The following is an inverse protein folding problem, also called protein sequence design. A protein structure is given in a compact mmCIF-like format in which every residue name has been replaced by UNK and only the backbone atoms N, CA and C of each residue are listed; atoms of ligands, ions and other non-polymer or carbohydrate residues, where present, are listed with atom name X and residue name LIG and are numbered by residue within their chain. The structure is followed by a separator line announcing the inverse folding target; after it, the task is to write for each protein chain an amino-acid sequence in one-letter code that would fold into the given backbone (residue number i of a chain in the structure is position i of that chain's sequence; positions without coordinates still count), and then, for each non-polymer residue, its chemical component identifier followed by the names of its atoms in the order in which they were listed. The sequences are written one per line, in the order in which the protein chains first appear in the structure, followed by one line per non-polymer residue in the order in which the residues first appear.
data_IF_490469160612
#
_entry.id   IF_490469160612
#
_cell.length_a   1.000
_cell.length_b   1.000
_cell.length_c   1.000
_cell.angle_alpha   90.00
_cell.angle_beta   90.00
_cell.angle_gamma   90.00
#
_symmetry.space_group_name_H-M   'P 1'
#
loop_
_entity.id
_entity.type
_entity.pdbx_description
1 polymer ?
#
# COMPACT_ATOMS: atom_id res chain seq x y z
N UNK A 1 -10.61 16.23 -2.24
CA UNK A 1 -10.21 15.81 -0.39
C UNK A 1 -8.69 14.78 -1.38
N UNK A 2 -9.34 13.80 -1.73
CA UNK A 2 -7.94 12.61 -2.03
C UNK A 2 -7.25 13.28 -2.40
N UNK A 3 -7.85 13.14 -4.61
CA UNK A 3 -6.69 13.63 -5.16
C UNK A 3 -6.24 14.87 -4.87
N UNK A 4 -6.92 15.63 -4.29
CA UNK A 4 -6.07 17.16 -4.10
C UNK A 4 -4.99 16.72 -3.20
N UNK A 5 -4.95 15.50 -1.92
CA UNK A 5 -3.61 15.76 -1.24
C UNK A 5 -2.94 14.89 -1.93
N UNK A 6 -3.32 13.51 -2.23
CA UNK A 6 -2.64 12.50 -2.99
C UNK A 6 -1.83 13.12 -4.07
N UNK A 7 -2.47 13.31 -5.27
CA UNK A 7 -1.78 13.91 -6.40
C UNK A 7 -2.67 12.89 -7.48
N UNK A 8 -3.09 11.78 -7.09
CA UNK A 8 -4.10 10.65 -7.72
C UNK A 8 -4.86 11.62 -8.46
N UNK A 9 -5.25 11.24 -9.94
CA UNK A 9 -6.79 11.65 -10.51
C UNK A 9 -7.94 11.30 -10.24
N UNK A 10 -8.14 10.31 -8.94
CA UNK A 10 -9.02 9.49 -8.57
C UNK A 10 -8.68 9.11 -6.68
N UNK A 11 -9.75 8.50 -6.26
CA UNK A 11 -9.89 7.91 -4.91
C UNK A 11 -10.74 7.76 -4.24
N UNK A 12 -10.71 6.84 -3.63
CA UNK A 12 -12.13 5.85 -2.44
C UNK A 12 -11.61 5.74 -0.81
N UNK A 13 -12.23 5.62 -0.29
CA UNK A 13 -11.94 5.18 1.37
C UNK A 13 -12.73 3.85 1.32
N UNK A 14 -12.14 2.97 2.06
CA UNK A 14 -12.72 1.61 2.52
C UNK A 14 -12.31 1.23 3.36
N UNK A 15 -12.37 -0.06 3.94
CA UNK A 15 -12.71 -0.74 5.57
C UNK A 15 -10.91 -0.38 6.03
N UNK A 16 -9.84 -0.91 5.43
CA UNK A 16 -8.82 -0.55 5.70
C UNK A 16 -7.35 -0.80 4.78
N UNK A 17 -6.34 -0.85 5.19
CA UNK A 17 -5.67 -0.77 4.08
C UNK A 17 -5.43 -2.18 2.89
N UNK A 18 -5.45 -2.88 4.49
CA UNK A 18 -5.47 -4.17 3.72
C UNK A 18 -6.79 -5.05 2.45
N UNK A 19 -8.01 -4.11 2.72
CA UNK A 19 -9.17 -3.98 2.14
C UNK A 19 -8.66 -3.65 0.78
N UNK A 20 -7.95 -2.67 0.87
CA UNK A 20 -7.29 -1.74 -0.27
C UNK A 20 -6.42 -2.46 -1.60
N UNK A 21 -5.99 -3.34 -0.53
CA UNK A 21 -5.04 -4.31 -1.81
C UNK A 21 -5.86 -5.67 -2.28
N UNK A 22 -6.64 -6.12 -1.51
CA UNK A 22 -7.81 -6.28 -2.12
C UNK A 22 -8.53 -5.97 -3.49
N UNK A 23 -8.79 -5.35 -3.32
CA UNK A 23 -9.48 -4.13 -3.99
C UNK A 23 -9.03 -4.07 -5.22
N UNK A 24 -7.55 -3.27 -5.07
CA UNK A 24 -6.89 -3.14 -6.23
C UNK A 24 -6.17 -4.14 -7.15
N UNK A 25 -6.24 -5.27 -6.52
CA UNK A 25 -5.97 -6.32 -6.91
C UNK A 25 -6.99 -6.84 -8.22
N UNK A 26 -8.33 -7.28 -7.29
CA UNK A 26 -9.12 -7.68 -8.17
C UNK A 26 -9.86 -6.71 -9.01
N UNK A 27 -9.14 -5.21 -8.83
CA UNK A 27 -9.94 -4.11 -10.18
C UNK A 27 -9.16 -4.61 -11.12
N UNK A 28 -7.75 -4.26 -10.64
CA UNK A 28 -6.63 -5.04 -12.07
C UNK A 28 -7.26 -6.03 -12.92
N UNK A 29 -7.47 -7.37 -12.29
CA UNK A 29 -7.56 -8.46 -13.07
C UNK A 29 -9.54 -8.27 -13.87
N UNK A 30 -10.22 -7.79 -13.31
CA UNK A 30 -11.61 -7.40 -13.57
C UNK A 30 -11.68 -6.45 -14.44
N UNK A 31 -11.11 -5.07 -14.66
CA UNK A 31 -11.53 -3.80 -15.11
C UNK A 31 -12.92 -3.39 -14.45
N UNK A 32 -13.23 -3.29 -15.72
CA UNK A 32 -15.05 -2.71 -14.95
C UNK A 32 -15.70 -4.00 -15.70
N UNK A 33 -15.68 -4.94 -16.13
CA UNK A 33 -16.23 -6.41 -16.23
C UNK A 33 -16.93 -6.95 -15.21
N UNK A 34 -18.77 -6.58 -15.14
CA UNK A 34 -19.26 -6.68 -14.12
C UNK A 34 -19.94 -8.21 -13.70
N UNK A 35 -19.88 -9.16 -14.77
CA UNK A 35 -19.54 -10.39 -14.78
C UNK A 35 -18.42 -10.97 -14.29
N UNK A 36 -17.25 -10.29 -14.47
CA UNK A 36 -15.87 -11.00 -13.56
C UNK A 36 -15.64 -10.53 -12.40
N UNK A 37 -15.77 -9.18 -11.89
CA UNK A 37 -16.15 -8.94 -10.70
C UNK A 37 -17.54 -9.71 -9.63
N UNK A 38 -18.46 -10.70 -10.05
CA UNK A 38 -19.03 -11.61 -9.56
C UNK A 38 -18.80 -12.59 -9.66
N UNK A 39 -17.42 -13.17 -10.60
CA UNK A 39 -17.22 -14.48 -10.42
C UNK A 39 -15.63 -14.51 -8.97
N UNK A 40 -15.62 -13.65 -8.86
CA UNK A 40 -13.95 -13.27 -7.76
C UNK A 40 -14.85 -14.30 -6.94
N UNK A 41 -14.07 -14.35 -5.72
CA UNK A 41 -12.50 -15.02 -5.66
C UNK A 41 -12.56 -16.31 -6.12
N UNK A 42 -13.39 -17.30 -6.61
CA UNK A 42 -13.40 -18.74 -6.78
C UNK A 42 -13.22 -18.82 -8.51
N UNK A 43 -14.06 -18.12 -9.30
CA UNK A 43 -13.17 -18.58 -10.71
C UNK A 43 -12.73 -16.92 -11.16
N UNK A 44 -11.82 -17.52 -12.16
CA UNK A 44 -10.35 -16.28 -12.43
C UNK A 44 -10.57 -17.00 -13.79
N UNK A 45 -11.21 -17.99 -14.20
CA UNK A 45 -11.20 -18.55 -16.07
C UNK A 45 -11.18 -17.17 -16.71
N UNK A 46 -10.07 -16.96 -17.79
CA UNK A 46 -10.37 -15.85 -18.43
C UNK A 46 -10.20 -14.71 -18.43
N UNK A 47 -9.46 -14.78 -16.85
CA UNK A 47 -8.62 -13.24 -16.09
C UNK A 47 -7.41 -13.25 -16.19
N UNK A 48 -6.78 -12.56 -15.76
CA UNK A 48 -5.06 -12.21 -15.62
C UNK A 48 -5.35 -12.63 -13.84
N UNK A 49 -4.54 -13.07 -13.38
CA UNK A 49 -4.78 -13.55 -11.88
C UNK A 49 -3.16 -13.72 -11.48
N UNK A 50 -2.26 -13.52 -11.69
CA UNK A 50 -0.95 -13.53 -10.90
C UNK A 50 -1.06 -12.04 -10.21
N UNK A 51 0.08 -11.99 -9.50
CA UNK A 51 0.52 -10.73 -8.64
C UNK A 51 1.39 -10.59 -8.55
N UNK A 52 2.96 -10.15 -9.16
CA UNK A 52 4.31 -10.02 -8.43
C UNK A 52 4.40 -9.37 -7.51
N UNK A 53 5.26 -9.96 -6.85
CA UNK A 53 5.82 -9.46 -5.33
C UNK A 53 7.30 -9.56 -5.17
N UNK A 54 8.08 -9.06 -4.45
CA UNK A 54 9.22 -9.40 -4.21
C UNK A 54 9.29 -10.35 -3.19
N UNK A 55 10.11 -11.36 -3.13
CA UNK A 55 10.25 -12.23 -1.84
C UNK A 55 10.24 -11.58 -0.72
N UNK A 56 11.48 -10.97 -0.53
CA UNK A 56 11.36 -9.84 0.62
C UNK A 56 10.26 -8.89 1.28
N UNK A 57 9.49 -8.86 0.48
CA UNK A 57 8.04 -8.01 0.71
C UNK A 57 6.70 -9.12 0.81
N UNK A 58 7.25 -10.20 1.06
CA UNK A 58 6.26 -11.95 1.48
C UNK A 58 6.31 -11.17 2.76
N UNK A 59 5.49 -10.34 3.87
CA UNK A 59 5.70 -10.22 4.90
C UNK A 59 4.03 -10.76 6.22
N UNK A 60 4.60 -10.58 7.57
CA UNK A 60 3.36 -10.78 8.31
C UNK A 60 3.19 -9.12 8.87
N UNK A 61 2.28 -8.57 9.02
CA UNK A 61 1.81 -6.95 9.51
C UNK A 61 0.70 -7.34 10.22
N UNK A 62 0.64 -8.38 10.56
CA UNK A 62 -0.75 -9.21 11.81
C UNK A 62 -1.63 -9.77 10.85
N UNK A 63 -0.99 -10.02 9.53
CA UNK A 63 -1.64 -11.39 8.49
C UNK A 63 -0.53 -11.03 7.09
N UNK A 64 -0.90 -12.34 7.28
CA UNK A 64 0.15 -12.73 5.93
C UNK A 64 -0.45 -11.77 4.46
N UNK A 65 0.68 -10.58 4.26
CA UNK A 65 -0.12 -10.41 2.55
C UNK A 65 -0.12 -10.50 1.73
N UNK A 66 0.60 -11.93 1.28
CA UNK A 66 -0.79 -12.91 0.42
C UNK A 66 -1.54 -13.18 0.67
N UNK A 67 -2.08 -13.20 1.60
CA UNK A 67 -3.48 -13.31 1.57
C UNK A 67 -4.78 -12.13 1.07
N UNK A 68 -4.36 -10.92 1.54
CA UNK A 68 -5.04 -9.88 0.46
C UNK A 68 -5.10 -10.44 -0.73
N UNK A 69 -3.54 -10.99 -1.67
CA UNK A 69 -3.71 -11.39 -2.94
C UNK A 69 -4.69 -12.30 -2.75
N UNK A 70 -4.91 -13.12 -2.01
CA UNK A 70 -6.09 -14.92 -2.40
C UNK A 70 -7.02 -14.50 -2.49
N UNK A 71 -7.45 -13.83 -1.49
CA UNK A 71 -8.64 -13.00 -0.89
C UNK A 71 -9.02 -12.28 -2.27
N UNK A 72 -8.81 -11.40 -3.25
CA UNK A 72 -9.11 -11.57 -4.76
C UNK A 72 -9.09 -12.60 -6.19
N UNK A 73 -8.86 -13.43 -5.39
CA UNK A 73 -8.91 -14.68 -6.22
C UNK A 73 -7.33 -15.30 -7.02
N UNK A 74 -6.64 -14.09 -6.54
CA UNK A 74 -5.41 -14.12 -7.51
C UNK A 74 -4.10 -15.13 -6.51
N UNK A 75 -3.17 -15.64 -7.42
CA UNK A 75 -2.01 -15.78 -7.27
C UNK A 75 -0.71 -15.36 -6.73
N UNK A 76 -0.28 -14.73 -5.69
CA UNK A 76 1.22 -14.03 -5.11
C UNK A 76 2.08 -15.34 -6.51
N UNK A 77 3.23 -14.19 -6.74
CA UNK A 77 4.13 -14.81 -7.88
C UNK A 77 5.38 -14.04 -7.04
N UNK A 78 6.26 -14.80 -6.14
CA UNK A 78 7.26 -14.23 -5.61
C UNK A 78 8.29 -13.84 -6.59
N UNK A 79 9.28 -13.08 -6.36
CA UNK A 79 10.06 -12.74 -7.56
C UNK A 79 11.43 -12.52 -6.56
N UNK A 80 12.49 -12.94 -7.05
CA UNK A 80 14.11 -13.09 -6.32
C UNK A 80 13.79 -14.43 -5.12
N UNK A 81 14.71 -14.10 -4.19
CA UNK A 81 15.02 -14.37 -2.80
C UNK A 81 14.56 -13.46 -1.80
N UNK A 82 14.45 -13.70 -0.31
CA UNK A 82 14.70 -13.39 0.70
C UNK A 82 15.54 -12.50 0.88
N UNK A 83 16.69 -12.20 0.66
CA UNK A 83 17.44 -11.30 0.81
C UNK A 83 17.81 -10.77 -0.50
N UNK A 84 17.54 -10.96 -1.41
CA UNK A 84 18.16 -10.49 -2.90
C UNK A 84 16.84 -10.42 -3.88
N UNK A 85 16.23 -9.31 -4.56
CA UNK A 85 15.84 -9.11 -6.18
C UNK A 85 16.20 -8.61 -6.68
N UNK A 86 16.42 -8.87 -8.11
CA UNK A 86 16.94 -8.40 -9.10
C UNK A 86 16.14 -8.24 -10.58
N UNK A 87 16.71 -7.03 -11.47
CA UNK A 87 15.78 -6.99 -12.16
C UNK A 87 15.12 -7.73 -13.29
N UNK A 88 16.35 -9.29 -13.52
CA UNK A 88 15.89 -10.11 -14.19
C UNK A 88 14.51 -10.98 -13.64
N UNK A 89 14.82 -11.09 -12.30
CA UNK A 89 13.53 -11.78 -11.25
C UNK A 89 12.37 -11.03 -11.53
N UNK A 90 12.32 -9.73 -11.77
CA UNK A 90 10.80 -9.58 -11.87
C UNK A 90 10.37 -9.78 -12.63
N UNK A 91 11.36 -9.20 -14.07
CA UNK A 91 11.26 -9.60 -15.73
C UNK A 91 10.44 -10.68 -16.30
N UNK A 92 11.50 -11.62 -15.29
CA UNK A 92 10.72 -12.95 -16.13
C UNK A 92 9.60 -13.53 -14.87
N UNK A 93 9.43 -13.35 -14.00
CA UNK A 93 8.05 -13.40 -13.12
C UNK A 93 7.04 -12.97 -13.93
N UNK A 94 7.05 -11.82 -14.69
CA UNK A 94 6.24 -10.98 -15.40
C UNK A 94 5.69 -12.34 -16.93
N UNK A 95 4.36 -12.55 -16.87
CA UNK A 95 3.87 -13.86 -17.95
C UNK A 95 2.46 -13.18 -18.24
N UNK A 96 2.01 -13.75 -19.04
CA UNK A 96 0.38 -13.51 -19.88
C UNK A 96 -0.53 -13.69 -18.66
N UNK A 97 -0.91 -14.07 -17.45
CA UNK A 97 -1.62 -14.22 -16.74
C UNK A 97 -1.17 -13.32 -15.67
N UNK A 98 -0.48 -12.05 -15.81
CA UNK A 98 0.29 -11.19 -14.60
C UNK A 98 -0.76 -10.00 -14.95
N UNK A 99 -1.81 -9.80 -13.48
CA UNK A 99 -2.77 -8.85 -13.74
C UNK A 99 -1.88 -7.65 -13.01
N UNK A 100 -1.28 -7.84 -11.94
CA UNK A 100 -0.50 -6.63 -10.87
C UNK A 100 0.92 -6.92 -10.26
N UNK A 101 1.36 -5.89 -10.35
CA UNK A 101 2.58 -6.07 -9.21
C UNK A 101 2.25 -5.27 -8.15
N UNK A 102 2.59 -5.91 -7.11
CA UNK A 102 2.76 -5.44 -5.25
C UNK A 102 3.53 -5.26 -4.86
N UNK A 103 4.21 -4.01 -4.52
CA UNK A 103 5.09 -3.57 -3.96
C UNK A 103 4.65 -3.25 -2.12
N UNK A 104 5.35 -3.30 -1.34
CA UNK A 104 4.93 -3.10 0.25
C UNK A 104 6.15 -2.31 0.58
N UNK A 105 5.70 -1.13 1.82
CA UNK A 105 6.61 -0.08 2.08
C UNK A 105 6.19 -0.18 3.37
N UNK A 106 7.17 -0.96 4.45
CA UNK A 106 6.63 -1.35 5.74
C UNK A 106 7.99 -1.92 5.99
N UNK A 107 8.68 -1.37 7.53
CA UNK A 107 9.77 -2.06 8.25
C UNK A 107 9.92 -3.31 8.66
N UNK A 108 8.40 -4.02 8.32
CA UNK A 108 8.59 -5.47 8.42
C UNK A 108 9.25 -6.02 6.85
N UNK A 109 9.48 -5.45 5.78
CA UNK A 109 9.94 -6.03 4.70
C UNK A 109 11.78 -5.68 4.80
N UNK A 110 12.05 -7.00 3.80
CA UNK A 110 13.55 -6.66 3.66
C UNK A 110 13.93 -5.50 3.22
N UNK A 111 14.68 -4.71 3.63
CA UNK A 111 15.00 -3.27 2.78
C UNK A 111 16.06 -3.45 1.96
N UNK A 112 17.25 -4.50 2.64
CA UNK A 112 18.34 -4.35 1.82
C UNK A 112 18.44 -5.74 0.88
N UNK A 113 18.61 -4.97 -0.22
CA UNK A 113 18.64 -6.28 -1.87
C UNK A 113 17.72 -6.54 -2.47
N UNK A 114 16.67 -5.19 -2.16
CA UNK A 114 15.58 -5.18 -2.87
C UNK A 114 15.62 -3.87 -4.11
N UNK A 115 14.76 -4.29 -5.03
CA UNK A 115 14.63 -3.37 -5.93
C UNK A 115 14.06 -1.96 -5.32
N UNK A 116 14.21 -0.74 -5.67
CA UNK A 116 13.81 0.40 -5.28
C UNK A 116 12.21 0.12 -6.40
N UNK A 117 11.57 1.47 -5.94
CA UNK A 117 9.91 1.52 -6.39
C UNK A 117 9.79 1.71 -8.06
N UNK A 118 11.24 2.73 -8.03
CA UNK A 118 11.05 3.45 -9.40
C UNK A 118 11.81 1.87 -10.54
N UNK A 119 12.69 1.26 -10.00
CA UNK A 119 13.39 0.10 -11.11
C UNK A 119 12.15 -0.84 -11.36
N UNK A 120 11.28 -1.34 -9.93
CA UNK A 120 10.13 -2.11 -9.68
C UNK A 120 9.04 -1.63 -10.81
N UNK A 121 8.67 -0.44 -10.81
CA UNK A 121 7.37 0.02 -11.66
C UNK A 121 8.33 0.43 -13.18
N UNK A 122 9.35 0.68 -13.70
CA UNK A 122 10.06 0.50 -14.95
C UNK A 122 9.86 -0.89 -15.75
N UNK A 123 10.49 -1.94 -14.47
CA UNK A 123 10.03 -3.54 -15.26
C UNK A 123 8.50 -4.05 -15.74
N UNK A 124 7.79 -3.33 -14.67
CA UNK A 124 6.70 -3.46 -14.57
C UNK A 124 5.40 -3.03 -15.93
N UNK A 125 6.14 -1.78 -15.38
CA UNK A 125 5.38 -0.91 -17.30
C UNK A 125 6.14 -1.42 -18.46
N UNK A 126 7.09 -1.75 -18.72
CA UNK A 126 7.36 -2.69 -19.45
C UNK A 126 6.91 -3.36 -20.11
N UNK A 127 6.71 -4.07 -19.47
CA UNK A 127 5.35 -5.32 -20.01
C UNK A 127 3.71 -4.88 -19.29
N UNK A 128 3.73 -4.02 -19.28
CA UNK A 128 1.81 -3.48 -19.46
C UNK A 128 1.09 -3.29 -17.95
N UNK A 129 1.64 -3.95 -17.34
CA UNK A 129 1.19 -4.34 -15.57
C UNK A 129 1.61 -3.26 -14.83
N UNK A 130 0.71 -2.81 -14.12
CA UNK A 130 0.34 -1.57 -13.27
C UNK A 130 0.34 -2.20 -11.60
N UNK A 131 1.05 -1.20 -11.14
CA UNK A 131 2.07 -1.20 -10.17
C UNK A 131 0.80 -0.79 -8.84
N UNK A 132 0.68 -1.49 -7.45
CA UNK A 132 -0.27 -1.15 -6.66
C UNK A 132 1.11 -1.52 -5.22
N UNK A 133 1.06 0.22 -4.93
CA UNK A 133 2.12 0.75 -3.28
C UNK A 133 1.20 0.17 -2.71
N UNK A 134 1.82 -0.52 -1.01
CA UNK A 134 1.06 -0.78 0.22
C UNK A 134 2.07 0.65 0.90
N UNK A 135 1.81 1.32 0.52
CA UNK A 135 2.03 2.92 1.75
C UNK A 135 1.12 2.69 3.22
N UNK A 136 0.91 2.03 3.72
CA UNK A 136 -0.34 1.71 5.18
C UNK A 136 0.36 2.91 6.12
N UNK A 137 1.46 2.63 6.59
CA UNK A 137 2.22 3.89 7.47
C UNK A 137 3.18 5.26 7.23
N UNK A 138 2.83 5.45 5.91
CA UNK A 138 3.71 6.44 4.81
C UNK A 138 3.03 7.68 5.81
N UNK A 139 4.15 8.61 4.98
CA UNK A 139 3.83 10.01 5.84
C UNK A 139 3.35 10.93 4.38
N UNK A 140 4.24 10.23 3.27
CA UNK A 140 4.32 10.86 2.35
C UNK A 140 3.31 10.48 0.97
N UNK A 141 2.40 11.84 1.01
CA UNK A 141 1.12 10.96 0.39
C UNK A 141 1.25 10.92 -1.27
N UNK A 142 2.57 12.17 -1.70
CA UNK A 142 2.10 12.14 -3.15
C UNK A 142 3.63 11.58 -4.10
N UNK A 143 4.93 11.08 -2.63
CA UNK A 143 5.68 10.99 -3.56
C UNK A 143 5.55 9.59 -4.21
N UNK A 144 5.18 8.51 -3.61
CA UNK A 144 4.62 7.05 -4.38
C UNK A 144 4.35 7.07 -5.43
N UNK A 145 3.11 8.11 -5.96
CA UNK A 145 2.32 8.38 -7.44
C UNK A 145 3.42 8.64 -8.02
N UNK A 146 4.21 10.05 -7.56
CA UNK A 146 4.74 10.58 -8.86
C UNK A 146 6.31 9.60 -8.87
N UNK A 147 6.87 8.89 -8.30
CA UNK A 147 7.90 8.18 -8.78
C UNK A 147 7.35 6.76 -9.11
N UNK A 148 5.93 6.52 -9.88
CA UNK A 148 5.40 5.39 -10.69
C UNK A 148 4.28 4.95 -10.88
N UNK A 149 4.05 4.51 -9.21
CA UNK A 149 2.73 3.85 -8.40
C UNK A 149 1.33 3.92 -9.16
N UNK A 150 0.89 3.17 -10.00
CA UNK A 150 -0.50 3.27 -10.74
C UNK A 150 -1.70 3.11 -9.54
N UNK A 151 -1.52 2.80 -8.33
CA UNK A 151 -2.81 2.66 -7.12
C UNK A 151 -1.77 2.79 -6.01
N UNK A 152 -1.78 4.01 -4.66
CA UNK A 152 -1.37 3.81 -3.45
C UNK A 152 -2.02 3.47 -2.71
N UNK A 153 -2.09 3.04 -1.35
CA UNK A 153 -2.96 2.64 -0.28
C UNK A 153 -2.24 3.21 1.18
N UNK A 154 -2.76 3.98 1.75
CA UNK A 154 -2.67 4.38 3.01
C UNK A 154 -3.69 3.98 3.95
N UNK A 155 -3.19 3.94 5.34
CA UNK A 155 -3.99 3.86 6.31
C UNK A 155 -4.50 5.17 7.03
N UNK A 156 -6.09 5.03 7.06
CA UNK A 156 -6.57 6.44 7.71
C UNK A 156 -6.26 7.05 9.31
N UNK A 157 -5.63 5.84 10.14
CA UNK A 157 -5.78 5.75 11.38
C UNK A 157 -4.32 5.71 12.08
N UNK A 158 -3.39 5.55 11.20
CA UNK A 158 -2.28 5.38 11.56
C UNK A 158 -1.88 7.18 11.75
N UNK A 159 -0.28 7.32 10.70
CA UNK A 159 -0.28 8.83 10.86
C UNK A 159 -0.98 9.78 10.78
N UNK A 160 -2.40 9.63 9.92
CA UNK A 160 -3.11 10.46 9.49
C UNK A 160 -3.81 10.72 10.63
N UNK A 161 -3.47 9.94 11.72
CA UNK A 161 -4.25 10.45 13.02
C UNK A 161 -6.00 10.24 12.66
N UNK A 162 -6.74 9.77 11.92
CA UNK A 162 -8.03 9.48 11.70
C UNK A 162 -9.06 8.19 12.10
N UNK A 163 -9.91 7.75 12.05
CA UNK A 163 -10.58 6.30 12.22
C UNK A 163 -10.15 5.69 11.55
N UNK A 164 -10.39 4.41 11.66
CA UNK A 164 -9.89 3.13 11.00
C UNK A 164 -10.41 3.05 9.59
N UNK A 165 -9.87 2.91 8.75
CA UNK A 165 -10.36 3.53 6.59
C UNK A 165 -8.59 2.94 6.36
N UNK A 166 -8.95 2.69 4.98
CA UNK A 166 -8.13 2.61 3.81
C UNK A 166 -8.43 3.63 2.77
N UNK A 167 -7.07 4.17 2.46
CA UNK A 167 -7.37 5.10 1.21
C UNK A 167 -6.96 4.35 -0.12
N UNK A 168 -7.59 4.42 -1.08
CA UNK A 168 -6.98 4.04 -2.41
C UNK A 168 -7.01 5.19 -3.47
N UNK A 169 -6.20 5.79 -3.69
CA UNK A 169 -5.57 6.77 -4.60
C UNK A 169 -4.34 6.08 -5.89
N UNK A 170 -4.87 6.72 -6.81
CA UNK A 170 -4.09 6.63 -7.89
C UNK A 170 -5.15 7.30 -9.52
N UNK A 171 -4.68 6.42 -10.54
CA UNK A 171 -5.31 6.55 -11.57
C UNK A 171 -6.63 6.16 -11.87
N UNK A 172 -7.40 6.95 -12.51
CA UNK A 172 -8.82 6.90 -12.47
C UNK A 172 -9.17 5.25 -13.14
N UNK A 173 -8.72 5.31 -14.61
CA UNK A 173 -9.54 3.51 -14.61
C UNK A 173 -9.08 2.97 -13.53
N UNK A 174 -7.99 2.49 -13.00
CA UNK A 174 -7.55 1.42 -11.61
C UNK A 174 -8.51 1.93 -10.51
N UNK A 175 -8.64 3.23 -9.76
CA UNK A 175 -9.35 3.17 -8.93
C UNK A 175 -11.41 3.38 -9.13
N UNK A 176 -11.14 3.50 -10.48
CA UNK A 176 -13.14 2.95 -10.63
C UNK A 176 -12.58 1.07 -10.43
N UNK A 177 -11.95 0.75 -11.36
CA UNK A 177 -12.30 -0.76 -11.13
C UNK A 177 -11.69 -1.41 -9.87
N UNK A 178 -11.29 -1.05 -9.03
CA UNK A 178 -11.33 -1.45 -7.75
C UNK A 178 -12.23 -0.82 -6.97
N UNK A 179 -13.06 0.30 -7.01
CA UNK A 179 -13.64 0.57 -6.61
C UNK A 179 -15.31 -0.52 -6.90
N UNK A 180 -15.77 -0.98 -8.04
CA UNK A 180 -16.45 -1.53 -8.43
C UNK A 180 -16.55 -2.78 -7.82
N UNK A 181 -15.31 -2.89 -7.23
CA UNK A 181 -15.64 -4.60 -6.33
C UNK A 181 -16.42 -4.29 -5.08
N UNK A 182 -16.83 -3.45 -4.83
CA UNK A 182 -18.22 -2.92 -3.64
C UNK A 182 -19.24 -3.81 -4.11
N UNK A 183 -19.74 -4.53 -5.40
CA UNK A 183 -20.60 -5.30 -6.01
C UNK A 183 -19.90 -6.46 -6.40
N UNK A 184 -18.60 -7.20 -6.16
CA UNK A 184 -18.23 -8.53 -5.66
C UNK A 184 -17.52 -8.61 -4.19
N UNK A 185 -16.72 -9.28 -4.49
CA UNK A 185 -15.30 -9.98 -3.07
C UNK A 185 -15.65 -8.91 -2.01
N UNK A 186 -15.43 -7.15 -2.38
CA UNK A 186 -15.12 -6.07 -1.49
C UNK A 186 -16.70 -5.84 -0.62
N UNK A 187 -17.40 -6.49 -0.94
CA UNK A 187 -18.78 -6.21 -0.78
C UNK A 187 -18.65 -6.20 0.92
N UNK A 188 -18.07 -7.00 1.32
CA UNK A 188 -17.56 -7.16 3.11
C UNK A 188 -16.95 -6.06 3.35
N UNK A 189 -16.07 -5.19 3.20
CA UNK A 189 -15.17 -4.27 3.49
C UNK A 189 -15.45 -3.09 2.81
N UNK A 190 -16.63 -3.31 3.05
CA UNK A 190 -17.02 -1.76 2.85
C UNK A 190 -17.27 -0.71 4.36
N UNK A 191 -16.58 0.66 4.13
CA UNK A 191 -16.28 1.51 4.67
C UNK A 191 -17.62 2.20 5.47
N UNK A 192 -18.26 2.74 6.95
CA UNK A 192 -18.82 3.49 7.16
C UNK A 192 -18.62 4.49 7.14
N UNK A 193 -19.84 5.73 6.94
CA UNK A 193 -19.72 6.79 6.89
C UNK A 193 -19.55 8.00 7.33
N UNK A 194 -19.34 7.52 8.83
CA UNK A 194 -18.37 7.87 9.89
C UNK A 194 -16.67 8.10 9.89
N UNK A 195 -16.70 6.93 9.09
CA UNK A 195 -15.11 6.56 8.83
C UNK A 195 -14.93 7.40 7.30
N UNK A 196 -15.24 7.20 6.48
CA UNK A 196 -15.56 8.49 5.25
C UNK A 196 -14.83 9.60 5.63
N UNK A 197 -16.41 10.52 6.47
CA UNK A 197 -16.13 11.98 7.40
C UNK A 197 -14.92 12.37 7.81
N UNK A 198 -14.01 11.05 8.96
CA UNK A 198 -13.56 11.49 9.64
C UNK A 198 -12.05 11.08 9.03
N UNK A 199 -12.13 10.22 8.39
CA UNK A 199 -10.83 10.54 7.11
C UNK A 199 -10.48 11.11 5.89
N UNK A 200 -11.67 12.01 5.77
CA UNK A 200 -11.75 13.38 4.40
C UNK A 200 -11.38 14.48 5.65
N UNK A 201 -11.24 14.80 6.60
CA UNK A 201 -11.24 15.50 7.87
C UNK A 201 -10.27 15.42 8.47
N UNK A 202 -9.48 14.05 8.46
CA UNK A 202 -8.03 14.02 9.10
C UNK A 202 -7.12 14.32 7.89
N UNK A 203 -7.27 14.16 6.17
CA UNK A 203 -6.95 14.05 5.34
C UNK A 203 -7.05 15.93 4.77
N UNK A 204 -7.73 16.96 5.45
CA UNK A 204 -7.52 18.41 5.31
C UNK A 204 -6.98 18.56 6.64
N UNK A 205 -6.72 18.20 7.96
CA UNK A 205 -6.27 18.23 9.03
C UNK A 205 -4.65 17.57 8.36
N UNK A 206 -4.34 17.26 8.20
CA UNK A 206 -3.01 16.87 7.46
C UNK A 206 -2.46 17.64 6.66
N UNK A 207 -2.91 18.36 5.32
CA UNK A 207 -3.00 19.14 4.89
C UNK A 207 -2.27 20.87 5.35
N UNK A 208 -3.04 20.86 6.27
CA UNK A 208 -2.41 22.29 7.43
C UNK A 208 -1.40 21.81 8.60
N UNK A 209 -1.24 20.75 8.94
CA UNK A 209 -0.48 20.36 9.97
C UNK A 209 1.03 20.86 10.18
N UNK A 210 1.33 21.38 11.03
CA UNK A 210 2.53 21.51 11.39
C UNK A 210 3.57 20.67 11.62
N UNK A 211 4.36 20.22 10.52
CA UNK A 211 4.71 18.91 10.41
C UNK A 211 5.95 18.70 10.72
N UNK A 212 6.85 20.36 11.01
CA UNK A 212 8.11 20.50 11.60
C UNK A 212 7.63 20.43 12.76
N UNK A 213 7.21 21.52 13.38
CA UNK A 213 6.76 21.13 14.85
C UNK A 213 6.01 20.48 15.24
N UNK A 214 5.43 19.76 15.09
CA UNK A 214 4.98 18.45 15.45
C UNK A 214 6.42 17.35 15.69
N UNK A 215 7.30 17.37 14.69
CA UNK A 215 8.80 16.81 14.79
C UNK A 215 9.63 16.91 15.75
N UNK A 216 9.65 18.39 15.51
CA UNK A 216 10.76 18.85 17.02
C UNK A 216 10.04 18.75 18.41
N UNK A 217 8.95 18.62 18.53
CA UNK A 217 7.99 18.03 19.85
C UNK A 217 8.44 16.88 19.76
N UNK A 218 8.16 16.02 18.96
CA UNK A 218 9.28 14.09 18.95
C UNK A 218 10.14 14.48 19.53
N UNK A 219 10.96 14.89 18.80
CA UNK A 219 12.44 14.71 18.96
C UNK A 219 12.67 15.43 20.34
N UNK A 220 12.29 16.20 20.87
CA UNK A 220 12.24 17.52 22.63
C UNK A 220 11.93 15.97 22.99
N UNK A 221 11.04 15.36 22.90
CA UNK A 221 10.81 14.17 24.09
C UNK A 221 11.57 13.40 24.28
N UNK A 222 12.56 12.63 23.09
CA UNK A 222 13.50 11.99 22.80
C UNK A 222 14.80 12.30 23.36
N UNK A 223 14.94 13.76 23.66
CA UNK A 223 16.46 14.13 24.19
C UNK A 223 15.80 14.19 25.31
N UNK A 224 15.09 14.43 26.16
CA UNK A 224 14.82 14.61 27.25
C UNK A 224 14.91 13.05 27.80
N UNK A 225 14.60 11.91 27.07
CA UNK A 225 14.53 11.02 27.74
C UNK A 225 16.24 10.27 27.78
N UNK A 226 16.70 11.17 26.62
CA UNK A 226 18.34 10.43 26.35
C UNK A 226 19.02 11.58 27.69
N UNK A 227 18.93 12.35 27.78
CA UNK A 227 19.50 13.29 28.39
C UNK A 227 18.90 12.52 30.15
N UNK A 228 17.81 12.22 30.76
CA UNK A 228 17.29 11.49 31.99
C UNK A 228 18.00 10.45 32.83
N UNK A 229 18.31 9.57 31.38
CA UNK A 229 19.01 8.00 31.84
C UNK A 229 20.57 8.52 31.23
N UNK A 230 20.83 8.93 30.72
CA UNK A 230 22.30 9.43 30.38
C UNK A 230 23.42 9.40 31.06
N UNK A 231 24.18 8.57 32.09
CA UNK A 231 25.33 9.10 33.01
C UNK A 231 24.84 7.88 34.02
N UNK A 232 23.69 7.19 33.83
CA UNK A 232 23.36 6.02 34.93
C UNK A 232 24.01 5.10 34.84
N UNK A 233 25.03 4.45 36.06
CA UNK A 233 25.63 3.07 35.99
C UNK A 233 25.07 1.77 35.25
N UNK A 234 25.89 1.66 33.90
CA UNK A 234 24.76 0.24 33.42
C UNK A 234 24.02 0.79 32.67
N UNK A 235 23.50 2.18 31.83
CA UNK A 235 22.54 2.21 30.95
C UNK A 235 23.68 3.52 29.89
N UNK A 236 23.06 2.83 28.66
CA UNK A 236 23.01 3.38 27.41
C UNK A 236 21.92 3.85 26.80
N UNK A 237 21.64 5.34 26.37
CA UNK A 237 20.43 5.28 25.58
C UNK A 237 20.87 6.38 24.25
N UNK A 238 20.41 5.73 23.29
CA UNK A 238 20.54 6.47 21.94
C UNK A 238 19.60 6.32 21.14
N UNK A 239 19.48 7.48 20.33
CA UNK A 239 18.34 7.73 19.44
C UNK A 239 18.58 7.18 18.38
N UNK A 240 17.54 6.44 17.70
CA UNK A 240 17.27 5.47 16.90
C UNK A 240 16.45 6.16 15.62
N UNK A 241 16.60 6.35 14.72
CA UNK A 241 15.71 6.58 13.42
C UNK A 241 14.59 5.95 13.14
N UNK A 242 13.38 6.07 13.19
CA UNK A 242 12.26 5.29 12.55
C UNK A 242 12.55 4.79 11.08
N UNK A 243 13.02 3.38 10.78
CA UNK A 243 13.25 2.83 9.79
C UNK A 243 12.28 2.79 8.66
#
# INVERSE_FOLDING_TARGET
VIARLTGGEAGFITACCASGITMAIAGAMTGTSLLAIERLPDDTEGLKSEVIVQLGHIVNYGAPIDQSIRLAGATAVPAGTVSVTQDYHVAEAIRDRTAAALYVVAHHTVQYGMLSLEEFCEICHARGVPVIVDAASEYDLRGFLARGADIVLYSGHKFLSGPTSGIVTGRKDLVRAAYLQNRGVARAMKVGKESIAGTMAALEAWEQRDHAGIRQREEAALHLWQGALQGLPGIEARIIPDP
#
